data_IF_234705321122
#
_entry.id   IF_234705321122
#
_cell.length_a   1.000
_cell.length_b   1.000
_cell.length_c   1.000
_cell.angle_alpha   90.00
_cell.angle_beta   90.00
_cell.angle_gamma   90.00
#
_symmetry.space_group_name_H-M   'P 1'
#
loop_
_entity.id
_entity.type
_entity.pdbx_description
1 polymer ?
#
# COMPACT_ATOMS: atom_id res chain seq x y z
N UNK A 1 -40.78 -15.07 -42.18
CA UNK A 1 -39.27 -14.83 -41.63
C UNK A 1 -38.69 -15.85 -41.37
N UNK A 2 -37.31 -15.94 -41.86
CA UNK A 2 -36.59 -16.51 -42.69
C UNK A 2 -35.76 -17.31 -41.06
N UNK A 3 -35.13 -18.32 -40.58
CA UNK A 3 -34.55 -19.32 -39.71
C UNK A 3 -33.65 -18.27 -39.49
N UNK A 4 -32.65 -18.14 -40.45
CA UNK A 4 -31.15 -17.27 -39.99
C UNK A 4 -31.46 -15.63 -39.42
N UNK A 5 -32.96 -15.18 -39.47
CA UNK A 5 -32.95 -13.80 -38.14
C UNK A 5 -33.35 -14.43 -37.19
N UNK A 6 -33.93 -15.46 -36.86
CA UNK A 6 -34.44 -15.85 -35.27
C UNK A 6 -32.88 -16.54 -34.71
N UNK A 7 -32.08 -16.91 -35.57
CA UNK A 7 -30.42 -17.05 -35.05
C UNK A 7 -29.66 -15.78 -34.48
N UNK A 8 -29.99 -15.37 -35.14
CA UNK A 8 -29.02 -13.82 -34.86
C UNK A 8 -29.95 -13.13 -33.83
N UNK A 9 -30.91 -12.73 -33.75
CA UNK A 9 -32.03 -12.52 -32.42
C UNK A 9 -31.58 -13.44 -31.28
N UNK A 10 -31.75 -14.86 -31.20
CA UNK A 10 -31.00 -15.37 -29.97
C UNK A 10 -29.20 -15.62 -29.94
N UNK A 11 -28.66 -15.07 -30.35
CA UNK A 11 -26.90 -15.08 -30.07
C UNK A 11 -26.88 -13.41 -29.64
N UNK A 12 -27.58 -12.09 -29.98
CA UNK A 12 -27.56 -10.95 -29.38
C UNK A 12 -28.54 -11.15 -27.72
N UNK A 13 -29.80 -11.24 -27.86
CA UNK A 13 -29.73 -11.92 -26.48
C UNK A 13 -29.02 -12.81 -25.43
N UNK A 14 -28.21 -13.74 -26.06
CA UNK A 14 -27.59 -14.62 -25.20
C UNK A 14 -25.93 -14.01 -25.26
N UNK A 15 -25.56 -12.80 -25.87
CA UNK A 15 -24.90 -11.81 -25.85
C UNK A 15 -24.86 -10.91 -24.80
N UNK A 16 -26.31 -10.29 -24.87
CA UNK A 16 -26.71 -9.20 -23.84
C UNK A 16 -26.54 -9.62 -22.33
N UNK A 17 -27.22 -11.22 -22.24
CA UNK A 17 -27.06 -11.63 -20.93
C UNK A 17 -25.74 -11.82 -20.41
N UNK A 18 -25.05 -12.66 -21.21
CA UNK A 18 -23.35 -12.82 -21.16
C UNK A 18 -22.96 -11.41 -20.39
N UNK A 19 -22.95 -10.20 -20.84
CA UNK A 19 -22.50 -9.15 -20.92
C UNK A 19 -23.11 -8.19 -19.19
N UNK A 20 -24.34 -8.48 -19.39
CA UNK A 20 -24.83 -8.59 -17.80
C UNK A 20 -24.60 -9.00 -16.67
N UNK A 21 -24.58 -10.41 -16.52
CA UNK A 21 -24.25 -11.59 -15.58
C UNK A 21 -22.71 -11.36 -15.72
N UNK A 22 -21.43 -10.97 -16.26
CA UNK A 22 -20.33 -10.52 -16.27
C UNK A 22 -19.92 -9.25 -15.40
N UNK A 23 -21.16 -8.14 -16.25
CA UNK A 23 -20.65 -6.82 -15.76
C UNK A 23 -21.57 -6.66 -13.87
N UNK A 24 -22.21 -7.54 -13.50
CA UNK A 24 -23.11 -7.89 -12.33
C UNK A 24 -22.07 -8.51 -11.34
N UNK A 25 -20.99 -9.67 -11.79
CA UNK A 25 -20.51 -10.02 -11.44
C UNK A 25 -19.46 -9.53 -11.15
N UNK A 26 -18.88 -8.63 -11.81
CA UNK A 26 -17.55 -7.33 -11.60
C UNK A 26 -17.90 -6.81 -10.12
N UNK A 27 -19.70 -5.91 -10.19
CA UNK A 27 -19.73 -5.03 -9.43
C UNK A 27 -19.96 -5.90 -8.03
N UNK A 28 -20.46 -7.13 -7.99
CA UNK A 28 -20.47 -7.54 -7.04
C UNK A 28 -18.71 -7.92 -6.49
N UNK A 29 -17.83 -8.17 -6.80
CA UNK A 29 -16.36 -8.90 -6.97
C UNK A 29 -15.92 -7.23 -6.61
N UNK A 30 -15.88 -6.23 -6.68
CA UNK A 30 -15.56 -5.05 -6.52
C UNK A 30 -16.32 -4.45 -5.12
N UNK A 31 -17.02 -5.28 -4.36
CA UNK A 31 -18.16 -4.62 -3.31
C UNK A 31 -17.54 -5.53 -1.77
N UNK A 32 -16.93 -6.83 -2.70
CA UNK A 32 -16.14 -7.69 -1.90
C UNK A 32 -15.20 -7.31 -1.60
N UNK A 33 -14.29 -6.86 -0.49
CA UNK A 33 -12.98 -6.73 0.21
C UNK A 33 -12.17 -8.21 -0.39
N UNK A 34 -11.01 -7.88 -0.30
CA UNK A 34 -9.72 -8.70 -0.18
C UNK A 34 -9.39 -9.49 1.20
N UNK A 35 -9.77 -11.29 1.51
CA UNK A 35 -9.15 -11.49 2.50
C UNK A 35 -8.10 -10.98 3.25
N UNK A 36 -7.61 -10.27 2.96
CA UNK A 36 -6.05 -9.94 3.41
C UNK A 36 -6.04 -8.63 4.45
N UNK A 37 -7.80 -7.71 3.66
CA UNK A 37 -8.03 -6.87 4.02
C UNK A 37 -8.59 -7.03 5.84
N UNK A 38 -9.51 -8.29 5.43
CA UNK A 38 -10.38 -8.61 7.05
C UNK A 38 -8.68 -8.72 7.99
N UNK A 39 -7.88 -9.90 7.46
CA UNK A 39 -6.97 -10.29 8.19
C UNK A 39 -6.20 -9.13 8.94
N UNK A 40 -5.72 -7.68 7.77
CA UNK A 40 -4.60 -6.71 8.07
C UNK A 40 -5.91 -5.94 9.07
N UNK A 41 -6.49 -5.76 8.79
CA UNK A 41 -7.36 -4.75 10.25
C UNK A 41 -7.68 -5.37 11.12
N UNK A 42 -7.84 -6.55 11.44
CA UNK A 42 -8.04 -7.62 12.43
C UNK A 42 -7.62 -6.80 13.85
N UNK A 43 -6.26 -7.12 13.94
CA UNK A 43 -5.28 -6.42 14.83
C UNK A 43 -5.47 -5.04 15.02
N UNK A 44 -5.68 -4.53 14.19
CA UNK A 44 -5.95 -2.76 14.21
C UNK A 44 -7.31 -1.96 14.92
N UNK A 45 -8.32 -3.24 14.76
CA UNK A 45 -9.40 -3.44 15.71
C UNK A 45 -9.35 -3.40 17.15
N UNK A 46 -8.24 -4.29 17.73
CA UNK A 46 -8.03 -4.77 18.99
C UNK A 46 -8.31 -3.58 19.95
N UNK A 47 -8.43 -3.45 21.21
CA UNK A 47 -8.09 -2.78 22.01
C UNK A 47 -7.11 -2.47 22.63
N UNK A 48 -5.69 -3.19 22.33
CA UNK A 48 -4.48 -2.87 22.21
C UNK A 48 -4.10 -2.19 21.02
N UNK A 49 -4.31 -2.18 20.08
CA UNK A 49 -4.54 -1.47 18.71
C UNK A 49 -3.18 0.28 19.37
N UNK A 50 -3.82 1.03 20.09
CA UNK A 50 -3.41 2.43 20.64
C UNK A 50 -2.13 2.31 21.40
N UNK A 51 -2.06 1.05 22.16
CA UNK A 51 -0.28 1.06 23.06
C UNK A 51 0.43 0.31 21.95
N UNK A 52 0.13 -0.49 20.69
CA UNK A 52 0.87 -0.83 19.85
C UNK A 52 1.33 0.09 18.98
N UNK A 53 0.43 0.63 18.37
CA UNK A 53 0.86 2.02 17.84
C UNK A 53 2.19 3.29 18.59
N UNK A 54 1.60 3.37 19.79
CA UNK A 54 2.46 4.48 20.55
C UNK A 54 4.07 3.52 20.64
N UNK A 55 4.06 2.49 20.54
CA UNK A 55 4.91 1.43 21.01
C UNK A 55 5.81 1.53 19.79
N UNK A 56 5.43 1.14 18.36
CA UNK A 56 5.65 1.03 16.69
C UNK A 56 6.40 2.74 16.80
N UNK A 57 5.81 4.28 17.36
CA UNK A 57 6.33 5.01 17.29
C UNK A 57 7.47 5.57 18.21
N UNK A 58 7.43 4.85 18.73
CA UNK A 58 8.63 5.50 19.88
C UNK A 58 9.88 4.40 19.51
N UNK A 59 9.57 3.00 18.88
CA UNK A 59 10.86 2.08 18.72
C UNK A 59 10.79 2.86 17.34
N UNK A 60 10.70 2.76 16.39
CA UNK A 60 11.18 3.68 15.07
C UNK A 60 11.64 5.33 15.28
N UNK A 61 10.87 5.61 15.84
CA UNK A 61 12.12 6.87 16.38
C UNK A 61 12.97 6.67 16.79
N UNK A 62 13.48 5.68 17.96
CA UNK A 62 14.61 5.64 18.75
C UNK A 62 15.71 4.85 17.14
N UNK A 63 14.86 4.32 16.75
CA UNK A 63 15.41 3.48 15.74
C UNK A 63 16.23 4.52 14.72
N UNK A 64 15.73 5.63 13.95
CA UNK A 64 15.84 6.42 13.57
C UNK A 64 16.90 7.53 13.62
N UNK A 65 16.85 8.40 15.61
CA UNK A 65 17.69 9.18 15.93
C UNK A 65 19.27 8.67 16.51
N UNK A 66 19.01 7.51 16.57
CA UNK A 66 20.26 6.42 17.36
C UNK A 66 21.62 7.23 16.52
N UNK A 67 22.41 7.58 16.99
CA UNK A 67 23.77 7.89 17.05
C UNK A 67 24.37 6.68 16.58
N UNK A 68 25.14 6.15 15.06
CA UNK A 68 25.42 5.19 14.78
C UNK A 68 26.59 5.88 13.86
N UNK A 69 28.12 4.74 13.50
CA UNK A 69 28.68 4.88 12.30
C UNK A 69 27.86 5.01 11.28
N UNK A 70 28.86 5.19 10.07
CA UNK A 70 28.80 5.04 8.57
C UNK A 70 28.59 3.73 8.09
N UNK A 71 28.06 2.57 9.35
CA UNK A 71 27.40 1.30 8.93
C UNK A 71 26.25 0.96 8.66
N UNK A 72 26.03 0.25 7.62
CA UNK A 72 24.50 -0.12 7.47
C UNK A 72 24.16 -0.37 8.75
N UNK A 73 22.68 -0.75 8.93
CA UNK A 73 21.90 -0.79 10.13
C UNK A 73 20.44 -0.81 9.42
N UNK A 74 19.89 -2.06 10.08
CA UNK A 74 18.45 -2.80 9.26
C UNK A 74 17.56 -2.31 10.90
N UNK A 75 16.21 -2.30 10.51
CA UNK A 75 14.66 -2.34 11.16
C UNK A 75 13.75 -3.73 10.73
N UNK A 76 13.21 -4.04 11.12
CA UNK A 76 11.98 -5.20 10.59
C UNK A 76 10.98 -4.19 11.03
N UNK A 77 9.88 -4.17 11.00
CA UNK A 77 9.02 -3.53 10.68
C UNK A 77 7.53 -4.91 10.36
N UNK A 78 6.74 -4.95 11.82
CA UNK A 78 5.54 -5.73 11.74
C UNK A 78 4.40 -5.34 11.23
N UNK A 79 3.66 -6.07 10.00
CA UNK A 79 2.74 -5.22 9.64
C UNK A 79 1.97 -4.82 10.20
N UNK A 80 1.79 -5.78 11.54
CA UNK A 80 0.76 -5.53 12.50
C UNK A 80 0.84 -4.43 13.46
N UNK A 81 2.03 -4.08 13.41
CA UNK A 81 2.01 -2.78 14.04
C UNK A 81 2.08 -1.40 13.28
N UNK A 82 2.22 -1.81 11.94
CA UNK A 82 2.17 -0.40 11.17
C UNK A 82 0.75 -0.41 10.74
N UNK A 83 -0.33 -2.03 10.80
CA UNK A 83 -1.73 -1.28 10.43
C UNK A 83 -2.30 -0.96 11.74
N UNK A 84 -1.88 -0.89 12.91
CA UNK A 84 -2.01 -0.54 14.15
C UNK A 84 -2.30 1.09 14.51
N UNK A 85 -0.47 1.42 13.93
CA UNK A 85 -0.46 2.72 13.35
C UNK A 85 -0.76 3.78 12.78
N UNK A 86 -1.29 2.90 11.04
CA UNK A 86 -2.36 3.30 10.45
C UNK A 86 -3.87 3.96 10.76
N UNK A 87 -4.25 2.93 11.80
CA UNK A 87 -5.38 2.90 11.82
C UNK A 87 -5.90 4.03 13.34
N UNK A 88 -5.04 4.18 13.95
CA UNK A 88 -4.67 5.39 15.09
C UNK A 88 -4.13 6.40 14.48
N UNK A 89 -3.09 6.18 14.04
CA UNK A 89 -2.42 8.05 14.55
C UNK A 89 -1.82 7.76 13.02
N UNK A 90 -2.35 7.41 11.47
CA UNK A 90 -2.79 8.14 10.40
C UNK A 90 -2.79 9.62 10.03
N UNK A 91 -4.27 9.57 10.32
CA UNK A 91 -4.94 11.03 10.37
C UNK A 91 -4.32 12.21 10.96
N UNK A 92 -4.10 12.39 12.28
CA UNK A 92 -3.27 12.76 13.27
C UNK A 92 -1.87 13.31 12.63
N UNK A 93 -1.02 11.72 12.42
CA UNK A 93 0.05 12.45 11.18
C UNK A 93 0.14 13.09 9.90
N UNK A 94 -0.52 13.04 8.70
CA UNK A 94 -1.11 13.95 8.04
C UNK A 94 -1.75 14.96 8.13
N UNK A 95 -1.86 15.46 9.07
CA UNK A 95 -2.67 16.51 9.60
C UNK A 95 -1.59 17.57 9.71
N UNK A 96 -0.38 16.79 10.80
CA UNK A 96 0.57 17.26 11.21
C UNK A 96 1.63 17.75 10.03
N UNK A 97 1.99 16.21 9.12
CA UNK A 97 2.80 16.40 8.22
C UNK A 97 2.84 17.89 7.08
N UNK A 98 1.33 18.13 7.13
CA UNK A 98 0.90 18.99 6.03
C UNK A 98 1.17 19.14 5.31
N UNK A 99 1.86 19.82 4.03
CA UNK A 99 2.53 20.25 2.87
C UNK A 99 3.06 19.28 2.09
N UNK A 100 3.87 18.36 3.37
CA UNK A 100 5.02 17.17 2.47
C UNK A 100 4.01 16.13 2.20
N UNK A 101 2.65 15.74 2.65
CA UNK A 101 2.08 14.95 1.96
C UNK A 101 0.92 15.38 0.54
N UNK A 102 0.71 14.64 -0.68
CA UNK A 102 0.17 15.36 -1.65
C UNK A 102 -1.44 15.69 -1.12
N UNK A 103 -1.91 16.99 -1.41
CA UNK A 103 -3.45 17.33 -1.57
C UNK A 103 -4.47 16.75 -1.48
N UNK A 104 -4.22 15.84 -2.52
CA UNK A 104 -5.35 14.92 -3.03
C UNK A 104 -5.23 13.33 -2.17
N UNK A 105 -4.36 13.56 -1.74
CA UNK A 105 -3.72 12.30 -0.93
C UNK A 105 -4.83 12.55 0.35
N UNK A 106 -4.38 14.33 1.24
CA UNK A 106 -4.44 14.69 2.11
C UNK A 106 -6.75 14.99 2.15
N UNK A 107 -6.79 15.19 1.41
CA UNK A 107 -8.16 15.47 0.68
C UNK A 107 -8.98 14.25 1.15
N UNK A 108 -8.37 13.45 0.53
CA UNK A 108 -8.94 12.06 0.16
C UNK A 108 -10.08 11.73 1.59
N UNK A 109 -11.60 11.47 1.58
CA UNK A 109 -11.44 10.75 2.89
C UNK A 109 -11.00 8.68 2.94
N UNK A 110 -9.92 8.92 3.13
CA UNK A 110 -8.99 7.87 3.29
C UNK A 110 -9.73 7.09 4.65
N UNK A 111 -10.33 5.95 4.66
CA UNK A 111 -11.23 5.42 5.95
C UNK A 111 -10.30 4.79 7.07
N UNK A 112 -9.37 4.29 5.94
CA UNK A 112 -8.48 3.00 6.36
C UNK A 112 -6.90 3.17 5.36
N UNK A 113 -5.93 2.85 5.82
CA UNK A 113 -4.67 1.98 5.17
C UNK A 113 -4.42 0.63 6.08
N UNK A 114 -4.41 0.13 5.12
CA UNK A 114 -3.56 -1.51 5.46
C UNK A 114 -2.42 -1.72 4.70
N UNK A 115 -1.40 -2.63 4.86
CA UNK A 115 -0.89 -3.58 4.39
C UNK A 115 -0.62 -4.97 4.76
N UNK A 116 0.11 -5.70 3.87
CA UNK A 116 0.31 -6.96 4.08
C UNK A 116 1.43 -7.43 3.30
N UNK A 117 2.85 -8.13 4.28
CA UNK A 117 3.43 -9.13 3.33
C UNK A 117 2.93 -10.35 2.81
N UNK A 118 2.82 -10.75 1.62
CA UNK A 118 2.24 -11.95 0.69
C UNK A 118 4.14 -12.89 0.91
N UNK A 119 3.45 -13.90 1.02
CA UNK A 119 3.85 -15.04 0.88
C UNK A 119 5.36 -14.96 -0.40
N UNK A 120 4.82 -14.12 -1.28
CA UNK A 120 5.93 -14.28 -2.34
C UNK A 120 6.75 -12.70 -2.27
N UNK A 121 7.18 -12.39 -1.16
CA UNK A 121 7.87 -11.32 -1.04
C UNK A 121 7.05 -10.14 -1.19
N UNK A 122 6.20 -10.16 -2.04
CA UNK A 122 5.31 -9.14 -2.63
C UNK A 122 4.55 -8.13 -1.32
N UNK A 123 4.81 -6.81 -1.09
CA UNK A 123 4.18 -5.73 -0.03
C UNK A 123 2.26 -5.55 -0.92
N UNK A 124 1.36 -5.88 0.05
CA UNK A 124 0.00 -5.64 -0.55
C UNK A 124 -0.27 -4.36 0.00
N UNK A 125 -0.84 -3.13 -0.40
CA UNK A 125 -1.05 -2.30 -0.16
C UNK A 125 -2.65 -1.75 -0.31
N UNK A 126 -3.71 -1.52 0.76
CA UNK A 126 -4.79 -1.69 0.61
C UNK A 126 -5.16 -0.41 1.31
N UNK A 127 -6.40 0.63 0.54
CA UNK A 127 -7.11 1.93 0.88
C UNK A 127 -8.31 1.42 0.95
N UNK A 128 -9.07 1.72 1.99
CA UNK A 128 -10.50 1.93 2.15
C UNK A 128 -11.22 3.10 1.53
N UNK A 129 -11.86 3.17 0.74
CA UNK A 129 -12.86 4.90 0.36
C UNK A 129 -14.07 4.13 0.25
N UNK A 130 -15.00 4.99 1.02
CA UNK A 130 -16.94 4.86 0.70
C UNK A 130 -16.95 3.54 0.97
N UNK A 131 -16.06 2.39 1.19
CA UNK A 131 -16.71 1.32 2.22
C UNK A 131 -16.13 0.21 0.67
N UNK A 132 -15.42 0.86 -0.07
CA UNK A 132 -14.55 -0.28 -0.83
C UNK A 132 -12.76 -0.24 -0.74
N UNK A 133 -12.87 -0.93 -0.95
CA UNK A 133 -11.19 -1.57 -0.97
C UNK A 133 -10.22 -1.40 -2.10
N UNK A 134 -9.79 -0.57 -2.26
CA UNK A 134 -8.59 -0.51 -3.90
C UNK A 134 -7.40 -1.13 -3.24
N UNK A 135 -6.92 -1.88 -4.15
CA UNK A 135 -5.26 -2.29 -3.56
C UNK A 135 -4.36 -2.10 -4.51
N UNK A 136 -3.03 -2.40 -4.11
CA UNK A 136 -1.88 -2.62 -5.53
C UNK A 136 -0.97 -3.67 -4.27
N UNK A 137 -0.42 -4.31 -5.06
CA UNK A 137 1.15 -5.27 -4.83
C UNK A 137 2.16 -4.61 -5.37
N UNK A 138 2.83 -4.00 -4.35
CA UNK A 138 4.15 -3.94 -5.00
C UNK A 138 5.54 -4.91 -4.51
N UNK A 139 6.07 -4.84 -5.57
CA UNK A 139 7.88 -5.26 -5.34
C UNK A 139 8.78 -4.48 -5.12
N UNK A 140 9.76 -5.19 -4.56
CA UNK A 140 11.16 -4.23 -4.55
C UNK A 140 11.83 -4.50 -6.15
N UNK A 141 11.98 -2.98 -6.30
CA UNK A 141 13.09 -3.11 -7.66
C UNK A 141 14.26 -1.76 -7.41
N UNK A 142 15.20 -2.13 -8.48
CA UNK A 142 16.53 -0.96 -8.25
C UNK A 142 18.09 -1.84 -7.43
N UNK A 143 18.80 -1.19 -7.30
CA UNK A 143 19.98 -1.75 -7.47
C UNK A 143 19.97 -1.48 -5.59
N UNK A 144 21.07 -2.06 -4.68
CA UNK A 144 21.17 -1.31 -3.29
C UNK A 144 21.65 -0.17 -3.61
N UNK A 145 21.30 0.58 -2.45
CA UNK A 145 21.02 2.37 -2.78
C UNK A 145 20.39 3.20 -3.49
N UNK A 146 19.51 2.57 -4.34
CA UNK A 146 18.65 2.77 -5.57
C UNK A 146 17.38 2.36 -5.34
N UNK A 147 16.91 2.40 -4.07
CA UNK A 147 15.52 1.03 -4.10
C UNK A 147 14.50 1.88 -4.20
N UNK A 148 13.59 1.02 -5.08
CA UNK A 148 11.82 2.24 -5.31
C UNK A 148 11.05 0.30 -5.11
N UNK A 149 9.72 0.99 -5.46
CA UNK A 149 8.39 -0.34 -5.41
C UNK A 149 7.85 -0.44 -6.46
N UNK A 150 7.48 -0.97 -7.36
CA UNK A 150 7.11 -1.51 -8.50
C UNK A 150 5.64 -1.56 -8.26
N UNK A 151 4.30 -1.37 -8.91
CA UNK A 151 3.44 -2.15 -9.06
C UNK A 151 3.50 -3.43 -9.60
N UNK A 152 2.88 -4.35 -8.86
CA UNK A 152 3.18 -5.72 -9.60
C UNK A 152 1.31 -6.07 -9.97
N UNK A 153 0.54 -5.72 -9.12
CA UNK A 153 -0.75 -5.77 -9.28
C UNK A 153 -1.64 -4.81 -9.04
N UNK A 154 -2.99 -4.85 -9.38
CA UNK A 154 -3.92 -3.67 -8.64
C UNK A 154 -5.05 -4.12 -8.62
N UNK A 155 -6.10 -3.70 -7.75
CA UNK A 155 -7.55 -4.17 -8.32
C UNK A 155 -8.71 -3.20 -7.22
N UNK A 156 -9.96 -3.65 -7.09
CA UNK A 156 -10.72 -3.05 -6.82
C UNK A 156 -11.83 -3.84 -6.12
N UNK A 157 -11.68 -4.16 -4.67
CA UNK A 157 -12.81 -5.16 -3.96
C UNK A 157 -11.79 -6.24 -4.28
N UNK A 158 -12.67 -7.13 -4.51
CA UNK A 158 -11.56 -8.66 -4.59
C UNK A 158 -11.71 -8.84 -6.46
N UNK A 159 -11.97 -7.78 -7.28
CA UNK A 159 -11.60 -7.45 -8.72
C UNK A 159 -10.23 -6.89 -8.92
N UNK A 160 -9.10 -8.03 -9.65
CA UNK A 160 -8.00 -7.66 -10.10
C UNK A 160 -8.64 -6.75 -11.47
N UNK A 161 -7.38 -5.77 -11.10
CA UNK A 161 -7.73 -4.93 -12.73
C UNK A 161 -6.12 -4.71 -13.39
N UNK A 162 -6.52 -4.87 -14.36
CA UNK A 162 -5.52 -4.43 -15.22
C UNK A 162 -4.33 -2.78 -15.08
N UNK A 163 -3.09 -3.04 -14.74
CA UNK A 163 -2.02 -2.09 -14.38
C UNK A 163 -3.04 -1.11 -14.97
N UNK A 164 -2.50 -0.48 -16.08
CA UNK A 164 -2.73 -0.22 -17.55
C UNK A 164 -4.04 1.09 -17.01
N UNK A 165 -5.11 0.24 -16.37
CA UNK A 165 -5.97 0.77 -16.13
C UNK A 165 -6.16 1.64 -14.81
N UNK A 166 -5.52 1.56 -13.93
CA UNK A 166 -5.07 1.60 -12.51
C UNK A 166 -4.24 3.14 -12.19
N UNK A 167 -4.62 3.68 -13.35
CA UNK A 167 -3.44 5.29 -14.26
C UNK A 167 -3.43 6.37 -13.06
N UNK A 168 -4.24 5.88 -12.42
CA UNK A 168 -4.33 7.65 -11.05
C UNK A 168 -3.43 6.70 -10.03
N UNK A 169 -3.61 5.86 -9.16
CA UNK A 169 -2.46 5.13 -8.06
C UNK A 169 -1.58 4.74 -8.66
N UNK A 170 -1.59 3.80 -9.16
CA UNK A 170 -0.65 3.15 -9.74
C UNK A 170 0.90 4.14 -10.62
N UNK A 171 0.07 5.49 -11.07
CA UNK A 171 0.96 6.66 -11.35
C UNK A 171 1.75 7.11 -10.38
N UNK A 172 0.76 7.22 -9.16
CA UNK A 172 1.53 7.89 -7.46
C UNK A 172 2.13 7.00 -7.22
N UNK A 173 2.13 6.05 -6.84
CA UNK A 173 2.96 4.90 -6.56
C UNK A 173 4.09 4.64 -7.46
N UNK A 174 3.96 4.79 -8.75
CA UNK A 174 5.29 4.86 -9.32
C UNK A 174 6.09 5.76 -9.71
N UNK A 175 5.91 7.05 -8.69
CA UNK A 175 7.15 8.16 -8.39
C UNK A 175 7.89 7.66 -7.48
N UNK A 176 7.52 7.20 -6.96
CA UNK A 176 8.24 6.36 -5.62
C UNK A 176 9.21 5.08 -6.29
N UNK A 177 8.88 4.95 -7.40
CA UNK A 177 9.80 4.09 -7.99
C UNK A 177 11.18 4.44 -8.30
N UNK A 178 11.63 5.87 -8.34
CA UNK A 178 12.50 6.84 -8.58
C UNK A 178 13.29 6.79 -7.41
N UNK A 179 13.26 5.87 -6.50
CA UNK A 179 14.14 5.66 -5.37
C UNK A 179 13.32 6.04 -4.20
N UNK A 180 13.74 5.65 -2.70
CA UNK A 180 12.64 6.08 -1.26
C UNK A 180 13.16 7.34 -1.24
N UNK A 181 12.63 8.13 -0.25
CA UNK A 181 13.45 9.72 -0.18
C UNK A 181 14.64 9.62 0.63
N UNK A 182 15.16 10.33 0.81
CA UNK A 182 16.58 10.46 2.26
C UNK A 182 16.25 11.20 3.36
N UNK A 183 15.39 11.06 4.06
CA UNK A 183 15.10 11.18 5.85
C UNK A 183 15.97 12.68 6.30
N UNK A 184 15.54 13.83 6.07
CA UNK A 184 16.92 14.42 6.98
C UNK A 184 16.36 14.86 8.26
N UNK A 185 16.98 14.77 9.46
CA UNK A 185 17.04 14.55 10.65
C UNK A 185 16.84 16.07 11.01
N UNK A 186 16.45 16.20 12.20
CA UNK A 186 16.65 17.23 12.99
C UNK A 186 18.09 18.40 13.24
N UNK A 187 19.22 17.30 13.46
CA UNK A 187 20.28 17.38 13.80
C UNK A 187 21.01 17.54 12.45
N UNK A 188 20.73 17.70 11.83
CA UNK A 188 21.20 17.70 9.87
C UNK A 188 21.71 16.41 9.93
N UNK A 189 21.92 14.86 10.03
CA UNK A 189 21.92 14.02 9.27
C UNK A 189 20.91 13.28 8.65
N UNK A 190 21.43 12.80 7.97
CA UNK A 190 20.22 12.27 6.83
C UNK A 190 20.54 10.53 6.70
N UNK A 191 19.03 10.03 6.79
CA UNK A 191 19.29 8.43 7.10
C UNK A 191 19.03 8.10 5.31
N UNK A 192 19.23 6.86 4.77
CA UNK A 192 19.09 7.04 3.67
C UNK A 192 18.37 5.44 3.19
N UNK A 193 17.54 4.93 2.54
CA UNK A 193 17.15 3.47 2.16
C UNK A 193 18.18 2.97 1.57
N UNK A 194 19.05 1.76 2.01
CA UNK A 194 19.60 1.29 0.72
C UNK A 194 18.95 -0.11 0.52
N UNK A 195 18.32 -0.54 1.24
CA UNK A 195 17.35 -2.23 0.30
C UNK A 195 16.20 -2.24 1.28
N UNK A 196 15.10 -2.66 0.59
CA UNK A 196 13.85 -3.03 1.07
C UNK A 196 13.63 -4.47 0.51
N UNK A 197 13.45 -5.48 1.80
CA UNK A 197 13.08 -6.64 1.93
C UNK A 197 11.65 -7.24 2.56
N UNK A 198 10.62 -7.61 1.69
CA UNK A 198 9.47 -8.91 2.57
C UNK A 198 10.03 -9.97 2.45
N UNK A 199 10.35 -10.66 3.74
CA UNK A 199 10.60 -12.04 4.02
C UNK A 199 9.98 -11.90 5.41
N UNK A 200 9.61 -13.42 6.03
CA UNK A 200 9.31 -13.97 7.19
C UNK A 200 7.57 -12.93 7.58
N UNK A 201 7.17 -12.68 7.03
CA UNK A 201 5.95 -11.45 7.05
C UNK A 201 5.93 -10.49 7.02
N UNK A 202 7.52 -9.80 7.58
CA UNK A 202 8.10 -8.33 7.91
C UNK A 202 8.55 -8.21 6.71
N UNK A 203 8.54 -6.58 6.89
CA UNK A 203 9.08 -5.62 5.74
C UNK A 203 10.46 -5.15 7.30
N UNK A 204 11.87 -5.44 6.15
CA UNK A 204 12.63 -5.17 6.67
C UNK A 204 13.08 -3.95 5.23
N UNK A 205 13.78 -3.16 6.65
CA UNK A 205 14.17 -1.83 5.52
C UNK A 205 15.73 -1.58 6.17
N UNK A 206 16.69 -1.81 5.19
CA UNK A 206 18.05 -1.48 5.01
C UNK A 206 18.30 0.07 5.40
N UNK A 207 18.87 0.75 6.13
CA UNK A 207 19.50 1.92 6.15
C UNK A 207 21.12 2.33 6.08
N UNK A 208 21.31 3.29 6.09
CA UNK A 208 22.44 4.12 6.30
C UNK A 208 22.29 5.65 7.07
N UNK A 209 23.38 5.82 8.41
CA UNK A 209 23.01 7.52 8.62
C UNK A 209 24.20 8.18 8.01
N UNK A 210 23.96 9.15 7.50
CA UNK A 210 24.78 10.05 6.85
C UNK A 210 25.28 11.24 7.96
N UNK A 211 26.14 11.43 8.07
CA UNK A 211 26.46 12.90 8.46
C UNK A 211 26.04 13.90 8.12
N UNK A 212 26.11 15.26 9.21
CA UNK A 212 25.46 16.29 9.01
C UNK A 212 26.72 17.22 7.66
N UNK A 213 26.31 17.45 6.86
CA UNK A 213 27.36 17.94 5.89
C UNK A 213 27.57 19.27 6.71
N UNK A 214 28.78 19.61 6.75
CA UNK A 214 29.34 20.89 7.89
C UNK A 214 29.66 22.32 6.86
#
# INVERSE_FOLDING_TARGET
>A
MSRSSRRRGLLLMAAGAAVLIVGAGALVLVQHAPDAWDQARRPALAPSADSRAAGFETALAAAIHQVRGPEPWAIAIDPVDLNGWFARRWRPWADFAGDSIPDDLRRQPLEHVAVAVESEGELLVMLSRQGRVDWCSLEVVGEPGSVGLAPTGVGAGSLPLPVVVAGGLAGELARFGGGLPALKLTDGRTVRVLDLAFQDGMVVVQCRTEPAVR
#
